data_IF_284694392130
#
_entry.id   IF_284694392130
#
_cell.length_a   1.000
_cell.length_b   1.000
_cell.length_c   1.000
_cell.angle_alpha   90.00
_cell.angle_beta   90.00
_cell.angle_gamma   90.00
#
_symmetry.space_group_name_H-M   'P 1'
#
loop_
_entity.id
_entity.type
_entity.pdbx_description
1 polymer ?
#
# COMPACT_ATOMS: atom_id res chain seq x y z
N UNK A 1 22.58 0.38 -44.31
CA UNK A 1 21.98 -1.09 -43.12
C UNK A 1 21.52 0.13 -41.74
N UNK A 2 20.17 0.07 -41.76
CA UNK A 2 19.50 0.71 -40.70
C UNK A 2 19.77 -0.44 -40.02
N UNK A 3 20.52 -0.30 -38.42
CA UNK A 3 19.92 -1.18 -37.54
C UNK A 3 18.72 -1.09 -36.73
N UNK A 4 17.75 -2.20 -36.66
CA UNK A 4 16.83 -2.24 -36.42
C UNK A 4 16.77 -1.85 -34.76
N UNK A 5 16.73 -0.54 -34.24
CA UNK A 5 16.46 0.01 -32.56
C UNK A 5 15.22 -1.18 -32.39
N UNK A 6 16.22 -2.02 -31.43
CA UNK A 6 15.40 -2.84 -30.87
C UNK A 6 14.48 -2.03 -29.16
N UNK A 7 13.23 -1.63 -29.68
CA UNK A 7 13.11 -1.02 -28.82
C UNK A 7 12.56 -1.62 -27.40
N UNK A 8 13.26 -1.18 -26.18
CA UNK A 8 13.05 -1.96 -24.96
C UNK A 8 12.09 -1.37 -24.52
N UNK A 9 10.82 -2.76 -24.28
CA UNK A 9 9.34 -2.56 -23.81
C UNK A 9 9.75 -1.77 -22.36
N UNK A 10 10.05 -2.84 -21.67
CA UNK A 10 10.64 -2.33 -20.16
C UNK A 10 11.74 -2.03 -19.42
N UNK A 11 12.05 -1.37 -18.55
CA UNK A 11 13.16 -0.92 -17.86
C UNK A 11 12.62 -1.32 -16.29
N UNK A 12 13.81 -2.30 -15.91
CA UNK A 12 13.54 -2.48 -14.36
C UNK A 12 14.58 -2.15 -13.86
N UNK A 13 14.41 -1.12 -12.77
CA UNK A 13 15.27 0.12 -12.32
C UNK A 13 15.47 -0.60 -10.87
N UNK A 14 16.83 -1.23 -10.08
CA UNK A 14 17.45 -1.55 -8.90
C UNK A 14 17.62 -0.60 -8.47
N UNK A 15 17.86 -0.22 -7.04
CA UNK A 15 18.91 0.28 -6.62
C UNK A 15 19.27 -0.76 -5.51
N UNK A 16 20.89 -0.45 -5.46
CA UNK A 16 21.29 -1.45 -4.19
C UNK A 16 22.35 -0.99 -3.55
N UNK A 17 22.56 -0.98 -2.49
CA UNK A 17 23.43 -0.94 -0.93
C UNK A 17 23.10 -2.08 -0.40
N UNK A 18 24.63 -2.94 0.18
CA UNK A 18 25.12 -4.04 0.83
C UNK A 18 23.54 -4.70 0.94
N UNK A 19 23.08 -5.50 -0.25
CA UNK A 19 21.85 -6.24 -0.24
C UNK A 19 22.55 -7.48 -1.09
N UNK A 20 23.66 -8.03 -0.47
CA UNK A 20 24.25 -9.72 -1.53
C UNK A 20 23.49 -10.93 -0.76
N UNK A 21 22.75 -10.57 0.02
CA UNK A 21 21.99 -12.22 0.93
C UNK A 21 20.56 -12.31 0.18
N UNK A 22 19.72 -10.99 -0.42
CA UNK A 22 19.02 -11.25 -1.55
C UNK A 22 18.60 -10.49 -2.94
N UNK A 23 19.93 -10.13 -3.04
CA UNK A 23 19.97 -10.27 -4.68
C UNK A 23 19.92 -10.71 -5.77
N UNK A 24 20.24 -12.47 -5.31
CA UNK A 24 20.56 -13.83 -6.21
C UNK A 24 18.46 -14.07 -6.52
N UNK A 25 17.86 -13.89 -5.32
CA UNK A 25 16.23 -13.81 -5.29
C UNK A 25 15.67 -12.90 -6.28
N UNK A 26 16.24 -11.63 -6.08
CA UNK A 26 15.56 -10.83 -7.30
C UNK A 26 16.10 -10.25 -8.74
N UNK A 27 17.43 -10.89 -8.18
CA UNK A 27 17.83 -10.78 -9.84
C UNK A 27 17.08 -11.93 -10.74
N UNK A 28 17.31 -13.15 -10.53
CA UNK A 28 16.27 -14.54 -10.61
C UNK A 28 14.94 -14.24 -10.68
N UNK A 29 14.35 -13.65 -10.30
CA UNK A 29 12.90 -13.58 -10.40
C UNK A 29 12.60 -12.56 -11.62
N UNK A 30 13.61 -11.53 -11.73
CA UNK A 30 13.52 -10.75 -13.51
C UNK A 30 13.80 -11.42 -14.51
N UNK A 31 14.73 -12.72 -14.68
CA UNK A 31 15.00 -13.40 -15.24
C UNK A 31 14.30 -14.43 -15.83
N UNK A 32 13.59 -15.13 -14.59
CA UNK A 32 12.13 -15.81 -14.49
C UNK A 32 10.86 -15.29 -15.87
N UNK A 33 10.79 -13.79 -15.46
CA UNK A 33 9.79 -13.19 -16.02
C UNK A 33 9.58 -14.18 -17.66
N UNK A 34 7.71 -13.89 -17.90
CA UNK A 34 7.90 -14.86 -18.64
C UNK A 34 7.13 -13.89 -20.26
N UNK A 35 8.52 -13.28 -20.43
CA UNK A 35 8.75 -12.62 -21.54
C UNK A 35 10.15 -12.27 -22.38
N UNK A 36 9.70 -12.28 -23.51
CA UNK A 36 11.13 -11.97 -24.28
C UNK A 36 12.25 -11.04 -24.03
N UNK A 37 13.49 -11.81 -23.17
CA UNK A 37 14.82 -10.67 -23.03
C UNK A 37 14.83 -9.59 -23.66
N UNK A 38 14.78 -9.62 -25.34
CA UNK A 38 15.27 -8.70 -26.29
C UNK A 38 14.16 -7.37 -26.01
N UNK A 39 13.05 -7.71 -25.10
CA UNK A 39 11.69 -6.80 -25.14
C UNK A 39 12.42 -6.29 -23.41
N UNK A 40 13.07 -6.45 -22.32
CA UNK A 40 13.82 -6.05 -21.20
C UNK A 40 15.28 -5.58 -21.04
N UNK A 41 14.90 -4.76 -20.45
CA UNK A 41 16.82 -4.57 -19.48
C UNK A 41 16.48 -4.37 -18.05
N UNK A 42 17.29 -4.45 -17.13
CA UNK A 42 17.41 -4.53 -15.54
C UNK A 42 18.77 -3.58 -15.80
N UNK A 43 18.62 -2.44 -14.67
CA UNK A 43 19.42 -1.32 -14.62
C UNK A 43 19.81 -1.31 -12.91
N UNK A 44 20.66 -2.31 -12.78
CA UNK A 44 21.28 -2.09 -11.23
C UNK A 44 22.04 -1.13 -11.08
N UNK A 45 21.53 -0.08 -10.19
CA UNK A 45 22.27 0.90 -9.58
C UNK A 45 23.42 0.59 -7.93
N UNK A 46 24.21 0.70 -7.75
CA UNK A 46 24.99 0.09 -6.76
C UNK A 46 25.29 1.65 -6.33
N UNK A 47 24.71 1.74 -5.13
CA UNK A 47 25.39 3.07 -4.33
C UNK A 47 26.77 2.36 -3.50
N UNK A 48 27.81 2.24 -4.01
CA UNK A 48 29.04 2.11 -3.49
C UNK A 48 28.74 0.81 -2.16
N UNK A 49 28.19 -0.36 -2.61
CA UNK A 49 28.38 -1.34 -1.55
C UNK A 49 29.66 -2.06 -0.73
N UNK A 50 29.12 -2.34 0.46
CA UNK A 50 30.69 -2.42 1.08
C UNK A 50 30.87 -4.16 1.40
N UNK A 51 30.00 -4.29 1.26
CA UNK A 51 29.06 -6.03 1.04
C UNK A 51 29.92 -6.75 -0.66
N UNK A 52 29.33 -8.01 -0.82
CA UNK A 52 29.79 -8.44 -1.95
C UNK A 52 28.80 -8.43 -3.00
N UNK A 53 27.87 -7.19 -2.53
CA UNK A 53 26.56 -6.89 -3.40
C UNK A 53 27.34 -6.16 -5.03
N UNK A 54 28.04 -5.85 -5.26
CA UNK A 54 28.93 -5.23 -6.72
C UNK A 54 29.17 -6.39 -7.07
N UNK A 55 30.58 -7.58 -6.97
CA UNK A 55 30.48 -8.36 -7.21
C UNK A 55 29.24 -9.19 -8.09
N UNK A 56 28.37 -10.01 -6.87
CA UNK A 56 27.54 -10.58 -7.78
C UNK A 56 26.57 -9.73 -8.92
N UNK A 57 26.58 -8.60 -9.04
CA UNK A 57 25.91 -7.72 -9.68
C UNK A 57 26.56 -8.12 -11.15
N UNK A 58 28.33 -7.68 -11.18
CA UNK A 58 28.72 -7.79 -12.30
C UNK A 58 28.90 -9.21 -13.28
N UNK A 59 28.85 -10.06 -11.92
CA UNK A 59 28.59 -11.51 -12.23
C UNK A 59 27.62 -11.52 -13.39
N UNK A 60 26.19 -11.37 -12.68
CA UNK A 60 24.68 -11.44 -13.53
C UNK A 60 24.98 -10.53 -15.15
N UNK A 61 25.49 -9.15 -15.16
CA UNK A 61 25.82 -8.31 -15.63
C UNK A 61 26.31 -8.67 -17.23
N UNK A 62 27.33 -9.73 -16.83
CA UNK A 62 28.47 -10.65 -17.47
C UNK A 62 27.90 -11.80 -18.01
N UNK A 63 26.99 -12.23 -17.78
CA UNK A 63 26.36 -13.29 -18.05
C UNK A 63 24.77 -13.38 -18.78
N UNK A 64 23.95 -11.83 -18.86
CA UNK A 64 22.67 -11.68 -19.46
C UNK A 64 23.34 -10.49 -19.77
N UNK A 65 22.87 -9.98 -21.32
CA UNK A 65 23.11 -9.22 -22.12
C UNK A 65 22.14 -7.40 -21.76
N UNK A 66 20.53 -8.30 -21.12
CA UNK A 66 19.64 -7.15 -20.34
C UNK A 66 19.84 -7.14 -19.22
N UNK A 67 20.66 -7.29 -18.43
CA UNK A 67 21.04 -7.02 -17.15
C UNK A 67 22.22 -6.01 -17.43
N UNK A 68 22.24 -4.57 -16.54
CA UNK A 68 23.21 -3.60 -16.61
C UNK A 68 23.20 -3.21 -15.04
N UNK A 69 24.64 -3.58 -14.85
CA UNK A 69 25.51 -3.10 -13.47
C UNK A 69 25.89 -1.40 -13.57
N UNK A 70 25.49 -0.62 -12.74
CA UNK A 70 26.30 0.64 -12.69
C UNK A 70 26.54 1.24 -11.28
N UNK A 71 27.85 1.34 -10.79
CA UNK A 71 28.16 1.96 -9.30
C UNK A 71 28.54 3.24 -9.32
N UNK A 72 28.09 3.81 -8.44
CA UNK A 72 27.94 5.40 -8.18
C UNK A 72 29.59 5.74 -8.14
N UNK A 73 29.72 6.77 -8.09
CA UNK A 73 31.14 7.48 -7.94
C UNK A 73 31.33 7.15 -6.00
N UNK A 74 30.40 7.66 -5.33
CA UNK A 74 30.07 8.20 -3.76
C UNK A 74 29.11 7.17 -3.29
N UNK A 75 28.58 6.80 -2.16
CA UNK A 75 27.61 6.45 -1.47
C UNK A 75 26.53 8.03 -1.16
N UNK A 76 25.40 7.78 -1.78
CA UNK A 76 24.39 8.77 -1.90
C UNK A 76 23.91 9.10 -0.80
N UNK A 77 23.96 7.97 0.00
CA UNK A 77 23.17 7.52 1.53
C UNK A 77 21.52 7.44 1.44
N UNK A 78 21.10 7.18 1.04
CA UNK A 78 19.64 6.74 -0.03
C UNK A 78 19.70 6.22 -1.16
N UNK A 79 18.14 5.65 -1.59
CA UNK A 79 17.87 5.41 -2.41
C UNK A 79 17.79 6.36 -4.00
N UNK A 80 17.69 7.44 -3.48
CA UNK A 80 16.94 8.86 -4.55
C UNK A 80 17.75 8.51 -5.65
N UNK A 81 18.90 8.96 -5.47
CA UNK A 81 20.03 9.02 -6.89
C UNK A 81 19.96 8.05 -7.38
N UNK A 82 20.75 6.47 -6.99
CA UNK A 82 20.43 5.32 -7.46
C UNK A 82 19.46 4.93 -8.60
N UNK A 83 17.98 5.42 -7.60
CA UNK A 83 17.21 5.48 -8.65
C UNK A 83 16.73 6.24 -10.05
N UNK A 84 17.13 7.66 -9.32
CA UNK A 84 17.13 8.84 -10.20
C UNK A 84 18.30 8.64 -12.00
N UNK A 85 19.69 8.13 -11.44
CA UNK A 85 20.33 7.50 -12.28
C UNK A 85 19.63 6.49 -13.08
N UNK A 86 19.39 5.14 -12.55
CA UNK A 86 18.38 4.09 -13.42
C UNK A 86 17.41 4.36 -14.33
N UNK A 87 16.35 5.90 -13.58
CA UNK A 87 15.46 5.99 -14.64
C UNK A 87 16.26 6.98 -15.60
N UNK A 88 16.79 7.70 -16.08
CA UNK A 88 17.84 8.35 -17.00
C UNK A 88 18.63 7.49 -18.15
N UNK A 89 19.05 6.28 -17.69
CA UNK A 89 19.74 5.22 -17.97
C UNK A 89 18.76 4.80 -18.85
N UNK A 90 17.51 4.70 -18.22
CA UNK A 90 16.14 3.45 -18.50
C UNK A 90 16.05 3.89 -20.65
N UNK A 91 15.78 2.93 -21.60
CA UNK A 91 15.71 3.05 -22.93
C UNK A 91 13.93 2.74 -23.05
N UNK A 92 13.68 1.81 -22.21
CA UNK A 92 12.39 1.06 -22.25
C UNK A 92 11.07 2.08 -22.07
N UNK A 93 10.04 1.84 -23.02
CA UNK A 93 8.88 2.40 -23.03
C UNK A 93 8.27 2.53 -21.19
N UNK A 94 8.16 1.55 -20.70
CA UNK A 94 7.83 2.04 -19.26
C UNK A 94 9.03 1.32 -18.67
N UNK A 95 8.46 1.92 -16.90
CA UNK A 95 9.61 1.86 -16.18
C UNK A 95 9.29 1.23 -15.08
N UNK A 96 9.40 0.34 -13.84
CA UNK A 96 9.39 -0.01 -13.25
C UNK A 96 10.58 0.22 -11.92
N UNK A 97 10.03 0.41 -10.49
CA UNK A 97 11.06 0.80 -9.97
C UNK A 97 11.49 -0.55 -8.78
N UNK A 98 12.29 -1.42 -8.46
CA UNK A 98 12.20 -2.49 -7.58
C UNK A 98 13.74 -2.51 -6.39
N UNK A 99 12.98 -2.97 -5.18
CA UNK A 99 13.98 -2.64 -3.48
C UNK A 99 14.61 -4.10 -4.11
N UNK A 100 15.86 -3.78 -3.75
CA UNK A 100 16.80 -5.03 -4.16
C UNK A 100 16.67 -6.61 -3.29
N UNK A 101 16.00 -5.96 -2.66
CA UNK A 101 15.14 -7.31 -1.23
C UNK A 101 14.10 -7.70 -1.36
N UNK A 102 13.39 -7.55 -2.49
CA UNK A 102 12.27 -7.89 -3.32
C UNK A 102 12.28 -8.71 -4.49
N UNK A 103 10.99 -8.96 -5.09
CA UNK A 103 11.10 -9.89 -6.10
C UNK A 103 9.93 -9.88 -7.04
N UNK A 104 9.79 -10.22 -8.06
CA UNK A 104 8.60 -10.07 -9.15
C UNK A 104 8.35 -11.44 -9.53
N UNK A 105 6.76 -11.12 -9.61
CA UNK A 105 6.06 -12.45 -10.30
C UNK A 105 6.12 -12.76 -11.99
N UNK A 106 6.36 -14.06 -12.01
CA UNK A 106 7.03 -14.24 -13.37
C UNK A 106 5.89 -14.15 -14.13
N UNK A 107 4.62 -14.29 -14.27
CA UNK A 107 3.37 -14.38 -15.17
C UNK A 107 2.62 -12.80 -15.02
N UNK A 108 2.03 -12.51 -13.40
CA UNK A 108 1.11 -11.38 -13.50
C UNK A 108 2.33 -10.11 -13.68
N UNK A 109 3.60 -10.18 -13.51
CA UNK A 109 3.93 -8.61 -13.58
C UNK A 109 4.06 -8.65 -15.44
N UNK A 110 4.59 -9.56 -16.37
CA UNK A 110 4.06 -9.40 -17.74
C UNK A 110 2.56 -9.45 -18.30
N UNK A 111 1.71 -10.03 -17.75
CA UNK A 111 0.20 -9.48 -17.89
C UNK A 111 -0.38 -8.01 -17.95
N UNK A 112 0.58 -7.29 -16.60
CA UNK A 112 -0.11 -5.90 -16.37
C UNK A 112 0.71 -5.09 -17.71
N UNK A 113 2.02 -5.12 -17.80
CA UNK A 113 3.01 -4.93 -18.74
C UNK A 113 1.95 -4.56 -20.38
N UNK A 114 1.06 -5.89 -20.56
CA UNK A 114 0.22 -6.58 -21.62
C UNK A 114 -0.79 -5.38 -21.80
N UNK A 115 -1.58 -5.48 -20.26
CA UNK A 115 -2.67 -4.39 -20.14
C UNK A 115 -2.44 -3.29 -20.20
N UNK A 116 -1.45 -2.81 -20.09
CA UNK A 116 -0.70 -1.33 -19.94
C UNK A 116 -1.18 -0.85 -21.75
N UNK A 117 -0.15 -2.06 -22.26
CA UNK A 117 0.10 -1.63 -24.20
C UNK A 117 -1.14 -2.07 -24.56
N UNK A 118 -2.35 -2.60 -24.41
CA UNK A 118 -3.40 -2.81 -25.41
C UNK A 118 -4.38 -1.10 -24.97
N UNK A 119 -4.26 -1.24 -23.27
CA UNK A 119 -5.12 0.17 -23.41
C UNK A 119 -4.19 1.86 -23.31
N UNK A 120 -2.79 1.97 -23.66
CA UNK A 120 -2.42 2.90 -23.77
C UNK A 120 -2.18 3.28 -22.36
N UNK A 121 -2.16 2.87 -21.44
CA UNK A 121 -1.97 3.37 -20.05
C UNK A 121 -0.89 3.99 -19.63
N UNK A 122 -0.72 4.85 -19.12
CA UNK A 122 0.06 5.68 -18.48
C UNK A 122 1.10 5.01 -17.20
N UNK A 123 0.01 4.52 -16.27
CA UNK A 123 0.52 4.10 -15.25
C UNK A 123 -0.62 2.26 -14.96
N UNK A 124 0.32 1.20 -14.82
CA UNK A 124 -0.58 0.20 -14.20
C UNK A 124 0.33 -0.37 -12.61
N UNK A 125 -1.10 -0.61 -11.90
CA UNK A 125 -1.12 -1.15 -10.37
C UNK A 125 -1.68 -2.61 -10.76
N UNK A 126 -0.64 -3.42 -10.30
CA UNK A 126 -0.97 -5.02 -9.60
C UNK A 126 -0.44 -5.08 -8.23
N UNK A 127 -1.18 -6.34 -8.01
CA UNK A 127 -1.49 -6.67 -6.34
C UNK A 127 0.40 -7.48 -6.41
N UNK A 128 0.61 -6.54 -4.76
CA UNK A 128 1.60 -7.37 -4.41
C UNK A 128 1.49 -7.53 -2.35
N UNK A 129 1.99 -8.76 -2.75
CA UNK A 129 2.10 -8.90 -1.16
C UNK A 129 3.62 -8.51 -0.40
N UNK A 130 2.92 -8.53 0.95
CA UNK A 130 4.24 -8.48 2.34
C UNK A 130 4.61 -9.94 2.77
N UNK A 131 6.01 -10.27 2.44
CA UNK A 131 6.11 -11.48 2.67
C UNK A 131 6.92 -11.43 4.55
N UNK A 132 6.50 -11.91 5.30
CA UNK A 132 6.57 -12.02 6.90
C UNK A 132 7.46 -13.38 7.28
N UNK A 133 7.64 -13.32 8.51
CA UNK A 133 8.21 -14.97 8.81
C UNK A 133 6.61 -15.76 9.28
N UNK A 134 5.83 -15.16 9.61
CA UNK A 134 4.05 -15.78 10.10
C UNK A 134 3.58 -15.44 9.49
N UNK A 135 3.33 -14.70 8.13
CA UNK A 135 2.31 -14.63 7.60
C UNK A 135 2.45 -13.65 5.74
N UNK A 136 1.75 -13.98 5.13
CA UNK A 136 1.54 -13.33 3.43
C UNK A 136 0.81 -12.15 3.68
N UNK A 137 0.43 -11.27 3.46
CA UNK A 137 -0.18 -9.98 3.55
C UNK A 137 -0.46 -8.98 2.15
N UNK A 138 -1.86 -8.76 1.85
CA UNK A 138 -1.48 -7.85 0.99
C UNK A 138 -1.15 -6.69 1.28
N UNK A 139 -0.91 -5.64 0.57
CA UNK A 139 -0.29 -4.29 0.32
C UNK A 139 -0.91 -3.48 -0.98
N UNK A 140 -1.71 -3.02 -0.31
CA UNK A 140 -2.34 -1.67 -0.95
C UNK A 140 -3.55 -2.08 -1.69
N UNK A 141 -4.13 -3.02 -1.34
CA UNK A 141 -5.13 -2.87 -2.16
C UNK A 141 -6.28 -2.84 -2.87
N UNK A 142 -6.60 -1.61 -2.43
CA UNK A 142 -7.51 -0.22 -3.03
C UNK A 142 -6.18 0.06 -4.11
N UNK A 143 -5.51 -0.16 -4.38
CA UNK A 143 -4.96 0.00 -5.98
C UNK A 143 -4.77 -1.47 -6.86
N UNK A 144 -5.67 -2.55 -6.37
CA UNK A 144 -5.46 -3.56 -7.07
C UNK A 144 -6.41 -4.93 -6.92
N UNK A 145 -7.47 -4.26 -6.68
CA UNK A 145 -9.23 -5.38 -6.33
C UNK A 145 -9.34 -5.86 -7.03
N UNK A 146 -8.99 -5.49 -8.60
CA UNK A 146 -10.22 -5.77 -9.37
C UNK A 146 -9.16 -5.43 -10.82
N UNK A 147 -9.78 -5.93 -12.13
CA UNK A 147 -9.00 -5.88 -13.38
C UNK A 147 -10.20 -4.74 -14.29
N UNK A 148 -9.09 -3.90 -14.25
CA UNK A 148 -10.02 -2.43 -15.09
C UNK A 148 -8.95 -1.40 -15.57
N UNK A 149 -9.26 -0.46 -16.96
CA UNK A 149 -8.68 0.04 -17.45
C UNK A 149 -9.43 1.58 -17.53
N UNK A 150 -8.67 2.43 -18.50
CA UNK A 150 -9.12 3.75 -18.51
C UNK A 150 -9.79 4.33 -17.73
N UNK A 151 -9.22 4.30 -16.02
CA UNK A 151 -8.78 4.99 -14.86
C UNK A 151 -7.82 5.79 -14.73
N UNK A 152 -8.50 7.23 -14.26
CA UNK A 152 -7.97 8.81 -13.93
C UNK A 152 -6.73 7.85 -12.41
N UNK A 153 -5.87 7.94 -12.65
CA UNK A 153 -4.73 7.54 -11.44
C UNK A 153 -5.20 8.12 -10.69
N UNK A 154 -5.33 9.11 -10.54
CA UNK A 154 -5.35 10.00 -8.83
C UNK A 154 -7.25 9.68 -8.34
N UNK A 155 -8.16 10.03 -9.17
CA UNK A 155 -8.95 9.60 -8.75
C UNK A 155 -9.40 8.12 -8.03
N UNK A 156 -8.56 7.06 -8.42
CA UNK A 156 -8.55 5.92 -7.86
C UNK A 156 -8.87 6.02 -6.28
N UNK A 157 -9.35 5.78 -5.81
CA UNK A 157 -10.04 5.66 -3.86
C UNK A 157 -9.08 5.24 -3.11
N UNK A 158 -8.14 6.41 -2.34
CA UNK A 158 -6.97 6.14 -1.54
C UNK A 158 -5.64 5.55 -2.47
N UNK A 159 -5.59 5.76 -3.12
CA UNK A 159 -4.83 5.37 -4.20
C UNK A 159 -3.00 5.88 -4.03
N UNK A 160 -3.31 7.38 -2.66
CA UNK A 160 -2.31 7.93 -2.48
C UNK A 160 -1.75 7.34 -0.91
N UNK A 161 -2.66 6.16 -0.06
CA UNK A 161 -2.44 5.37 0.59
C UNK A 161 -1.19 4.29 0.56
N UNK A 162 -0.52 4.81 -0.99
CA UNK A 162 0.58 3.27 -1.24
C UNK A 162 1.16 3.77 -2.03
N UNK A 163 1.93 4.44 -1.64
CA UNK A 163 3.15 5.29 -2.51
C UNK A 163 4.64 5.06 -2.46
N UNK A 164 4.50 3.84 -2.00
CA UNK A 164 5.60 2.89 -2.05
C UNK A 164 5.89 2.60 -4.01
N UNK A 165 7.13 1.62 -4.25
CA UNK A 165 7.56 1.17 -5.67
C UNK A 165 6.78 -0.09 -6.19
N UNK A 166 6.03 -0.91 -4.95
CA UNK A 166 5.77 -2.23 -5.34
C UNK A 166 4.44 -1.85 -6.28
N UNK A 167 4.17 -2.99 -6.86
CA UNK A 167 3.68 -3.17 -8.08
C UNK A 167 3.29 -2.41 -8.55
N UNK A 168 3.85 -1.05 -9.04
CA UNK A 168 3.47 -0.20 -10.21
C UNK A 168 4.58 -0.47 -11.24
N UNK A 169 4.15 -0.17 -12.48
CA UNK A 169 4.82 -0.13 -13.85
C UNK A 169 4.43 1.50 -14.59
N UNK A 170 5.21 2.24 -14.87
CA UNK A 170 4.66 3.63 -14.92
C UNK A 170 5.59 4.35 -16.81
N UNK A 171 4.57 4.98 -16.94
CA UNK A 171 5.07 5.34 -18.39
C UNK A 171 6.28 6.02 -18.51
N UNK A 172 7.26 5.84 -19.28
CA UNK A 172 8.94 6.45 -19.36
C UNK A 172 8.63 7.96 -19.44
N UNK A 173 8.19 8.72 -20.50
CA UNK A 173 8.06 10.16 -21.08
C UNK A 173 6.99 10.88 -19.55
N UNK A 174 6.34 9.87 -18.90
CA UNK A 174 5.63 10.70 -18.16
C UNK A 174 6.41 11.59 -16.76
N UNK A 175 7.77 10.63 -16.55
CA UNK A 175 8.67 10.99 -15.97
C UNK A 175 9.89 11.60 -16.52
N UNK A 176 9.67 11.89 -18.05
CA UNK A 176 10.76 12.74 -18.81
C UNK A 176 10.08 14.69 -18.90
N UNK A 177 8.69 14.41 -19.29
CA UNK A 177 8.20 15.45 -19.74
C UNK A 177 7.86 16.29 -18.86
N UNK A 178 7.08 15.45 -17.15
CA UNK A 178 7.69 16.44 -16.12
C UNK A 178 8.20 16.87 -15.61
N UNK A 179 9.62 15.93 -15.57
CA UNK A 179 11.20 15.96 -14.64
C UNK A 179 10.42 15.52 -13.86
N UNK A 180 9.80 14.90 -13.04
CA UNK A 180 9.71 13.81 -11.90
C UNK A 180 11.13 13.06 -11.54
N UNK A 181 11.27 13.21 -10.24
CA UNK A 181 12.51 12.94 -10.21
C UNK A 181 12.45 12.72 -8.16
N UNK A 182 13.28 11.56 -7.80
CA UNK A 182 13.24 11.41 -6.31
C UNK A 182 13.67 12.23 -5.74
N UNK A 183 13.59 13.00 -4.80
CA UNK A 183 14.41 14.20 -3.81
C UNK A 183 15.23 13.13 -3.07
N UNK A 184 16.22 13.49 -2.56
CA UNK A 184 17.17 13.22 -2.07
C UNK A 184 16.96 13.17 -0.37
N UNK A 185 16.26 12.61 -0.12
CA UNK A 185 15.57 12.91 1.44
C UNK A 185 16.31 10.93 1.71
N UNK A 186 16.29 10.88 2.96
CA UNK A 186 17.05 9.97 3.98
C UNK A 186 15.75 8.79 3.82
N UNK A 187 14.65 9.41 3.97
CA UNK A 187 13.42 8.82 4.38
C UNK A 187 12.29 9.79 3.44
N UNK A 188 11.05 8.57 3.05
CA UNK A 188 10.15 9.32 2.65
C UNK A 188 10.11 9.72 0.74
N UNK A 189 11.48 9.79 0.37
CA UNK A 189 11.37 10.13 -1.10
C UNK A 189 10.50 9.68 -2.10
N UNK A 190 9.90 8.60 -1.44
CA UNK A 190 8.85 8.14 -2.62
C UNK A 190 7.58 8.54 -2.57
N UNK A 191 7.62 9.20 -1.41
CA UNK A 191 5.81 9.82 -1.29
C UNK A 191 5.72 11.02 -2.05
N UNK A 192 6.44 11.81 -2.51
CA UNK A 192 6.84 13.05 -3.64
C UNK A 192 6.96 12.84 -4.85
N UNK A 193 6.97 11.25 -5.09
CA UNK A 193 7.93 10.97 -6.59
C UNK A 193 6.29 10.23 -6.98
N UNK A 194 5.48 9.49 -6.24
CA UNK A 194 4.93 8.96 -6.83
C UNK A 194 3.56 9.69 -6.25
N UNK A 195 3.52 10.65 -5.82
CA UNK A 195 2.30 11.69 -5.53
C UNK A 195 2.42 12.61 -6.76
N UNK A 196 3.27 13.24 -7.55
CA UNK A 196 3.90 13.87 -8.80
C UNK A 196 3.06 12.66 -9.74
N UNK A 197 3.83 11.87 -9.54
CA UNK A 197 3.84 10.26 -11.04
C UNK A 197 2.13 10.25 -10.88
N UNK A 198 1.66 9.83 -10.29
CA UNK A 198 0.25 9.53 -10.18
C UNK A 198 -0.50 10.61 -10.79
N UNK A 199 -0.70 12.23 -10.13
CA UNK A 199 -1.56 13.07 -10.20
C UNK A 199 -1.14 13.51 -11.85
N UNK A 200 0.29 13.27 -12.61
CA UNK A 200 0.56 13.64 -13.89
C UNK A 200 0.36 12.19 -14.56
N UNK A 201 -0.06 11.50 -14.36
CA UNK A 201 -0.66 10.43 -15.12
C UNK A 201 -1.76 10.37 -15.78
N UNK A 202 -2.13 10.53 -16.88
CA UNK A 202 -3.59 10.72 -18.08
C UNK A 202 -4.65 9.27 -17.27
N UNK A 203 -3.90 7.92 -17.67
CA UNK A 203 -4.43 6.60 -17.47
C UNK A 203 -4.25 5.61 -16.66
N UNK A 204 -4.63 4.97 -16.10
CA UNK A 204 -4.38 3.83 -15.66
C UNK A 204 -5.27 2.90 -16.04
N UNK A 205 -4.31 1.30 -15.85
CA UNK A 205 -4.36 -0.01 -15.81
C UNK A 205 -4.44 -0.71 -14.36
N UNK A 206 -5.70 -1.56 -13.48
CA UNK A 206 -5.71 -2.15 -12.81
C UNK A 206 -5.72 -3.63 -12.64
N UNK A 207 -4.80 -4.18 -12.16
CA UNK A 207 -5.46 -5.94 -11.85
C UNK A 207 -4.70 -6.27 -10.69
N UNK A 208 -6.06 -7.51 -10.17
CA UNK A 208 -5.76 -8.46 -9.07
C UNK A 208 -4.90 -9.50 -8.83
N UNK A 209 -4.11 -9.29 -10.02
CA UNK A 209 -3.26 -10.35 -10.56
C UNK A 209 -2.08 -10.35 -9.36
N UNK A 210 -1.36 -11.27 -9.24
CA UNK A 210 -0.17 -10.86 -8.43
C UNK A 210 1.08 -10.71 -9.10
N UNK A 211 1.88 -9.63 -8.75
CA UNK A 211 2.96 -9.14 -9.17
C UNK A 211 4.50 -8.63 -9.12
N UNK A 212 4.44 -8.71 -7.69
CA UNK A 212 5.11 -8.06 -6.45
C UNK A 212 5.44 -8.46 -5.05
N UNK A 213 6.38 -9.24 -4.72
CA UNK A 213 6.88 -9.59 -3.62
C UNK A 213 7.56 -8.37 -2.46
N UNK A 214 6.83 -8.02 -1.39
CA UNK A 214 7.75 -6.76 -0.78
C UNK A 214 8.31 -8.19 0.37
N UNK A 215 9.49 -8.10 0.69
CA UNK A 215 10.32 -8.61 1.67
C UNK A 215 10.46 -8.05 2.75
N UNK A 216 10.12 -8.56 4.23
CA UNK A 216 9.70 -7.95 5.19
C UNK A 216 10.24 -9.51 6.45
N UNK A 217 10.77 -10.18 5.76
CA UNK A 217 11.38 -11.39 7.20
C UNK A 217 12.10 -10.28 7.73
N UNK A 218 12.54 -11.19 9.30
CA UNK A 218 13.13 -10.53 10.39
C UNK A 218 14.80 -10.46 9.94
N UNK A 219 15.18 -11.18 9.35
CA UNK A 219 16.88 -10.86 9.08
C UNK A 219 16.83 -10.04 7.53
N UNK A 220 15.65 -9.16 7.17
CA UNK A 220 15.84 -7.65 6.30
C UNK A 220 16.00 -6.88 7.03
N UNK A 221 16.87 -6.23 7.10
CA UNK A 221 17.29 -4.54 7.96
C UNK A 221 16.85 -3.58 6.77
N UNK A 222 15.47 -3.36 7.15
CA UNK A 222 15.45 -2.00 6.29
C UNK A 222 15.56 -0.52 6.92
N UNK A 223 15.86 0.63 6.08
CA UNK A 223 15.46 1.76 6.62
C UNK A 223 14.36 2.26 7.35
N UNK A 224 13.43 1.70 6.95
CA UNK A 224 12.01 1.56 7.84
C UNK A 224 12.13 1.17 9.18
N UNK A 225 12.71 0.32 9.48
CA UNK A 225 13.21 -0.43 10.92
C UNK A 225 14.16 0.46 11.86
N UNK A 226 15.66 1.04 10.95
CA UNK A 226 16.29 1.93 11.41
C UNK A 226 16.12 3.69 11.82
N UNK A 227 15.10 3.91 10.96
CA UNK A 227 14.79 5.55 11.48
C UNK A 227 13.30 5.17 12.59
N UNK A 228 13.84 6.48 13.20
CA UNK A 228 12.93 5.98 14.88
C UNK A 228 11.80 7.21 14.42
N UNK A 229 10.66 6.96 15.01
CA UNK A 229 9.28 7.57 15.16
C UNK A 229 9.62 8.87 14.84
N UNK A 230 9.99 9.80 15.88
CA UNK A 230 10.44 11.11 15.74
C UNK A 230 11.49 11.38 14.17
N UNK A 231 12.56 11.00 13.77
CA UNK A 231 12.72 11.10 12.44
C UNK A 231 12.10 10.72 11.35
N UNK A 232 11.14 9.78 11.38
CA UNK A 232 10.32 9.70 10.62
C UNK A 232 9.18 11.05 10.29
N UNK A 233 9.17 11.51 11.50
CA UNK A 233 8.13 12.35 11.40
C UNK A 233 8.35 13.82 10.89
N UNK A 234 9.60 14.18 11.59
CA UNK A 234 10.42 15.26 10.52
C UNK A 234 10.44 15.03 9.27
N UNK A 235 10.84 13.96 8.54
CA UNK A 235 10.72 13.95 7.42
C UNK A 235 9.56 13.80 6.66
N UNK A 236 8.35 13.60 7.36
CA UNK A 236 7.14 14.14 6.70
C UNK A 236 6.31 15.58 6.85
N UNK A 237 7.19 16.07 7.52
CA UNK A 237 6.74 17.28 8.18
C UNK A 237 7.33 17.99 6.43
N UNK A 238 8.76 17.83 6.20
CA UNK A 238 9.43 18.33 4.66
C UNK A 238 8.39 17.50 3.83
N UNK A 239 8.07 16.83 3.75
CA UNK A 239 7.16 16.25 2.66
C UNK A 239 6.25 16.71 2.57
N UNK A 240 5.15 17.51 3.47
CA UNK A 240 4.55 18.01 3.20
C UNK A 240 4.29 19.61 2.94
N UNK A 241 5.52 20.29 3.42
CA UNK A 241 5.88 21.71 2.95
C UNK A 241 6.01 21.67 1.38
N UNK A 242 6.09 20.27 0.95
CA UNK A 242 6.52 20.42 -0.34
C UNK A 242 5.44 20.50 -1.28
N UNK A 243 5.24 19.10 -0.43
CA UNK A 243 4.04 18.50 -1.34
C UNK A 243 2.52 19.67 -1.71
N UNK A 244 2.25 20.42 -0.37
CA UNK A 244 1.54 21.72 -0.40
C UNK A 244 1.58 22.56 -1.66
N UNK A 245 2.67 22.66 -2.08
CA UNK A 245 3.29 23.90 -3.01
C UNK A 245 3.21 23.27 -4.39
N UNK A 246 3.29 21.95 -4.65
CA UNK A 246 3.16 21.38 -6.07
C UNK A 246 1.88 21.73 -6.73
N UNK A 247 2.04 21.94 -7.95
CA UNK A 247 0.89 22.01 -8.86
C UNK A 247 0.70 20.77 -8.91
N UNK A 248 -0.84 20.19 -8.04
CA UNK A 248 -1.51 18.79 -8.62
C UNK A 248 -3.28 19.37 -8.81
N UNK A 249 -4.01 18.48 -9.19
CA UNK A 249 -4.75 18.29 -9.11
C UNK A 249 -5.47 18.48 -7.82
N UNK A 250 -6.69 19.44 -7.24
CA UNK A 250 -6.85 19.60 -6.23
C UNK A 250 -7.57 18.41 -5.51
N UNK A 251 -7.95 17.58 -5.80
CA UNK A 251 -8.31 16.36 -5.92
C UNK A 251 -7.33 15.63 -4.90
N UNK A 252 -6.27 15.09 -6.01
CA UNK A 252 -5.51 14.72 -5.39
C UNK A 252 -4.17 15.07 -4.69
N UNK A 253 -4.44 16.62 -4.27
CA UNK A 253 -3.42 17.37 -3.15
C UNK A 253 -4.41 17.30 -1.97
N UNK A 254 -5.53 16.75 -1.90
CA UNK A 254 -6.30 16.86 -0.61
C UNK A 254 -6.05 15.30 -0.23
N UNK A 255 -6.33 14.57 -1.48
CA UNK A 255 -6.11 13.32 -0.82
C UNK A 255 -5.10 12.42 -0.20
N UNK A 256 -3.58 13.36 -0.92
CA UNK A 256 -1.99 13.22 -0.36
C UNK A 256 -1.83 13.49 1.20
N UNK A 257 -2.72 14.96 1.34
CA UNK A 257 -2.51 15.57 2.69
C UNK A 257 -3.23 14.79 3.37
N UNK A 258 -3.95 14.46 3.18
CA UNK A 258 -5.07 13.11 3.80
C UNK A 258 -4.29 12.27 4.39
N UNK A 259 -3.56 11.75 3.77
CA UNK A 259 -3.11 10.55 4.18
C UNK A 259 -1.71 10.96 5.17
N UNK A 260 -1.05 12.16 4.92
CA UNK A 260 -0.06 12.88 5.36
C UNK A 260 -0.81 12.97 7.13
N UNK A 261 -2.18 13.62 6.99
CA UNK A 261 -2.44 14.00 8.51
C UNK A 261 -3.03 12.48 9.09
N UNK A 262 -3.52 12.06 8.32
CA UNK A 262 -4.48 10.77 9.05
C UNK A 262 -3.51 9.69 9.90
N UNK A 263 -2.51 9.34 8.75
CA UNK A 263 -1.55 8.37 8.79
C UNK A 263 -0.33 8.49 8.97
N UNK A 264 0.87 9.33 8.87
CA UNK A 264 1.94 9.26 8.99
C UNK A 264 1.85 10.68 10.40
N UNK A 265 0.83 10.95 10.28
CA UNK A 265 0.71 11.96 11.98
C UNK A 265 -0.32 11.02 13.13
N UNK A 266 -1.73 11.35 12.64
CA UNK A 266 -2.64 10.62 13.89
C UNK A 266 -2.04 9.19 13.97
N UNK A 267 -2.56 8.34 13.17
CA UNK A 267 -1.78 6.87 12.96
C UNK A 267 -0.86 6.51 13.75
N UNK A 268 0.54 7.24 12.82
CA UNK A 268 1.66 6.27 13.29
C UNK A 268 2.30 7.53 13.92
N UNK A 269 2.18 7.93 14.82
CA UNK A 269 3.21 9.17 15.54
C UNK A 269 1.98 8.65 16.97
N UNK A 270 1.13 8.93 17.29
CA UNK A 270 0.16 9.43 18.00
C UNK A 270 -0.66 7.99 18.54
N UNK A 271 -1.34 7.22 17.77
CA UNK A 271 -1.57 5.75 18.46
C UNK A 271 -1.16 5.06 18.05
N UNK A 272 -0.11 5.09 19.10
CA UNK A 272 1.37 4.29 19.71
C UNK A 272 1.50 4.00 21.02
N UNK A 273 1.61 2.69 21.41
CA UNK A 273 2.52 2.78 23.26
C UNK A 273 3.67 3.44 23.27
N UNK A 274 4.73 3.68 22.40
CA UNK A 274 5.53 4.48 22.21
C UNK A 274 5.61 6.52 22.71
N UNK A 275 4.18 6.69 22.09
CA UNK A 275 3.50 7.90 22.36
C UNK A 275 2.91 8.20 23.94
N UNK A 276 2.07 6.84 24.23
CA UNK A 276 1.78 7.35 25.64
C UNK A 276 2.47 7.24 26.86
N UNK A 277 3.62 6.20 26.29
CA UNK A 277 4.65 6.08 27.07
C UNK A 277 5.99 7.31 27.61
N UNK A 278 6.12 7.82 26.57
CA UNK A 278 7.04 9.11 26.33
C UNK A 278 6.69 9.81 27.39
N UNK A 279 7.61 10.31 28.02
CA UNK A 279 7.87 11.35 28.96
C UNK A 279 7.89 12.37 28.81
N UNK A 280 8.32 12.74 27.33
CA UNK A 280 8.12 13.83 26.58
C UNK A 280 7.14 14.13 25.54
N UNK A 281 6.02 14.48 25.76
CA UNK A 281 4.70 14.12 24.86
C UNK A 281 4.81 15.68 24.09
N UNK A 282 5.83 16.84 24.90
CA UNK A 282 5.57 17.86 23.78
C UNK A 282 6.34 17.95 22.74
N UNK A 283 7.13 17.29 22.26
CA UNK A 283 8.06 16.92 21.01
C UNK A 283 6.44 16.11 20.09
N UNK A 284 5.76 15.53 20.27
CA UNK A 284 5.32 15.03 19.67
C UNK A 284 3.96 16.03 19.05
N UNK A 285 3.39 16.70 20.01
CA UNK A 285 2.20 17.85 19.88
C UNK A 285 3.17 19.25 19.21
N UNK A 286 4.10 19.62 19.37
CA UNK A 286 4.91 20.59 18.80
C UNK A 286 4.62 20.48 17.43
N UNK A 287 5.89 18.98 16.90
CA UNK A 287 5.21 18.35 15.01
C UNK A 287 3.98 18.71 14.94
N UNK A 288 2.83 18.02 15.52
CA UNK A 288 1.56 18.38 15.15
C UNK A 288 1.38 19.38 14.68
N UNK A 289 1.05 20.45 15.80
CA UNK A 289 0.96 21.88 15.62
C UNK A 289 1.76 22.47 14.62
N UNK A 290 3.07 22.16 14.02
CA UNK A 290 3.77 22.59 13.06
C UNK A 290 3.34 22.27 11.72
N UNK A 291 2.44 20.66 11.41
CA UNK A 291 2.21 20.71 10.46
C UNK A 291 0.61 21.17 10.36
N UNK A 292 -0.45 21.36 11.60
CA UNK A 292 -1.16 22.23 11.43
C UNK A 292 -0.98 23.70 10.93
N UNK A 293 -0.09 24.19 11.32
CA UNK A 293 0.48 25.75 10.93
C UNK A 293 0.76 25.97 9.02
N UNK A 294 1.60 24.94 8.51
CA UNK A 294 1.75 24.32 7.18
C UNK A 294 0.39 24.38 6.57
N UNK A 295 -0.73 23.78 7.16
CA UNK A 295 -1.75 23.76 6.44
C UNK A 295 -2.56 25.02 6.39
N UNK A 296 -2.57 25.51 7.34
CA UNK A 296 -3.47 27.07 7.50
C UNK A 296 -2.33 28.04 7.11
N UNK A 297 -1.54 28.15 7.12
CA UNK A 297 -0.43 29.06 6.18
C UNK A 297 -1.02 28.94 4.11
N UNK A 298 -1.43 28.13 4.07
CA UNK A 298 -1.69 27.88 2.78
C UNK A 298 -3.17 27.91 2.48
N UNK A 299 -3.39 28.40 3.37
CA UNK A 299 -5.27 28.59 3.40
C UNK A 299 -6.40 27.42 3.54
N UNK A 300 -5.81 26.37 4.07
CA UNK A 300 -6.61 25.58 4.35
C UNK A 300 -7.26 24.66 5.98
N UNK A 301 -7.94 24.34 6.22
CA UNK A 301 -7.75 23.59 7.82
C UNK A 301 -7.48 22.59 7.99
N UNK A 302 -7.25 21.70 8.98
CA UNK A 302 -6.84 20.24 9.06
C UNK A 302 -8.00 19.83 8.55
N UNK A 303 -9.31 19.84 9.18
CA UNK A 303 -10.43 19.16 8.87
C UNK A 303 -10.47 18.87 7.52
N UNK A 304 -10.55 19.44 6.58
CA UNK A 304 -10.80 19.69 4.93
C UNK A 304 -9.84 17.92 4.66
N UNK A 305 -9.02 17.43 5.52
CA UNK A 305 -8.06 16.04 5.45
C UNK A 305 -8.41 15.14 5.99
N UNK A 306 -9.44 15.54 7.11
CA UNK A 306 -9.77 14.12 8.08
C UNK A 306 -11.05 13.22 7.27
N UNK A 307 -10.82 12.35 6.62
CA UNK A 307 -11.63 11.43 5.75
C UNK A 307 -12.13 9.94 7.05
N UNK A 308 -11.94 9.36 7.87
CA UNK A 308 -11.91 8.65 8.57
C UNK A 308 -12.05 8.77 10.17
N UNK A 309 -13.31 8.81 10.16
CA UNK A 309 -14.55 9.22 11.39
C UNK A 309 -13.40 9.07 13.20
N UNK A 310 -12.29 7.84 12.64
CA UNK A 310 -11.37 7.68 13.46
C UNK A 310 -10.44 8.77 13.89
N UNK A 311 -9.68 9.22 12.84
CA UNK A 311 -9.15 10.37 13.14
C UNK A 311 -9.41 11.41 13.36
N UNK A 312 -10.51 11.54 12.78
CA UNK A 312 -11.64 13.03 12.85
C UNK A 312 -11.54 12.96 14.80
N UNK A 313 -12.45 12.09 15.05
CA UNK A 313 -12.36 11.83 16.68
C UNK A 313 -11.18 12.15 17.39
N UNK A 314 -10.35 11.73 16.96
CA UNK A 314 -8.93 12.10 17.92
C UNK A 314 -8.49 12.93 17.57
N UNK A 315 -8.69 14.22 16.25
CA UNK A 315 -8.93 15.33 16.15
C UNK A 315 -9.57 15.89 17.03
N UNK A 316 -10.61 16.00 17.18
CA UNK A 316 -11.79 16.97 18.23
C UNK A 316 -11.45 16.55 19.76
N UNK A 317 -11.04 15.14 19.94
CA UNK A 317 -10.60 15.06 21.36
C UNK A 317 -8.90 15.76 21.67
N UNK A 318 -8.25 16.26 20.35
CA UNK A 318 -7.03 17.07 21.12
C UNK A 318 -7.28 18.28 20.57
N UNK A 319 -8.48 19.26 20.41
CA UNK A 319 -9.01 20.31 20.67
C UNK A 319 -10.02 20.68 21.80
N UNK A 320 -10.22 19.35 22.03
CA UNK A 320 -10.80 19.20 23.49
C UNK A 320 -9.96 19.58 25.05
N UNK A 321 -8.90 18.53 24.79
CA UNK A 321 -7.85 18.74 25.73
C UNK A 321 -6.90 17.54 25.04
N UNK A 322 -5.58 18.23 25.83
CA UNK A 322 -4.20 17.05 25.37
C UNK A 322 -4.39 15.99 26.37
N UNK A 323 -5.56 15.93 27.68
CA UNK A 323 -5.87 14.72 28.34
C UNK A 323 -6.77 13.90 27.71
N UNK A 324 -7.86 14.26 27.00
CA UNK A 324 -8.80 13.62 26.36
C UNK A 324 -8.29 13.14 25.31
N UNK A 325 -7.29 13.76 24.31
CA UNK A 325 -6.94 13.40 23.21
C UNK A 325 -5.71 12.12 23.86
N UNK A 326 -5.08 12.01 24.68
CA UNK A 326 -4.41 11.42 25.34
C UNK A 326 -5.32 9.77 25.63
N UNK A 327 -6.03 10.22 26.48
CA UNK A 327 -6.86 8.72 26.46
C UNK A 327 -8.12 8.45 25.53
N UNK A 328 -8.34 9.27 24.45
CA UNK A 328 -8.94 8.54 23.22
C UNK A 328 -7.67 7.74 22.87
N UNK A 329 -6.87 7.88 22.62
CA UNK A 329 -5.65 7.20 21.78
C UNK A 329 -5.78 6.25 22.57
N UNK A 330 -5.62 5.97 24.18
CA UNK A 330 -5.64 5.15 25.00
C UNK A 330 -6.89 4.28 24.48
N UNK A 331 -7.94 4.79 24.40
CA UNK A 331 -8.92 4.03 24.37
C UNK A 331 -8.85 3.22 22.83
N UNK A 332 -8.06 4.06 21.57
CA UNK A 332 -8.05 3.10 20.28
C UNK A 332 -6.88 2.35 20.44
N UNK A 333 -6.37 1.83 20.88
CA UNK A 333 -5.04 1.45 21.33
C UNK A 333 -5.59 0.01 21.73
N UNK A 334 -6.23 0.00 22.90
CA UNK A 334 -6.66 -1.29 23.77
C UNK A 334 -8.22 -1.83 23.87
N UNK A 335 -8.60 -0.64 23.79
CA UNK A 335 -10.02 -0.96 24.13
C UNK A 335 -11.61 -0.97 22.91
N UNK A 336 -11.22 -0.06 21.69
CA UNK A 336 -11.58 -0.13 20.62
C UNK A 336 -12.51 -1.52 19.98
N UNK A 337 -11.89 -2.60 20.07
CA UNK A 337 -12.45 -3.61 19.76
C UNK A 337 -13.21 -4.35 20.97
N UNK A 338 -13.27 -4.44 22.39
CA UNK A 338 -13.87 -5.15 23.64
C UNK A 338 -15.12 -4.89 23.43
N UNK A 339 -15.31 -3.58 23.27
CA UNK A 339 -17.27 -3.11 23.52
C UNK A 339 -18.00 -2.35 22.12
N UNK A 340 -19.08 -3.31 21.93
CA UNK A 340 -19.44 -2.88 20.87
C UNK A 340 -21.45 -3.46 21.11
N UNK A 341 -22.31 -2.74 20.33
CA UNK A 341 -23.21 -3.06 20.73
C UNK A 341 -23.71 -2.51 18.57
N UNK A 342 -25.37 -3.45 18.53
CA UNK A 342 -25.77 -3.62 17.42
C UNK A 342 -27.01 -2.26 17.33
N UNK A 343 -26.93 -1.30 16.55
CA UNK A 343 -28.32 -0.84 16.53
C UNK A 343 -28.86 -0.71 15.08
N UNK A 344 -29.90 -0.61 14.46
CA UNK A 344 -30.53 -0.41 13.16
C UNK A 344 -29.46 -1.35 12.42
N UNK A 345 -29.82 -2.68 12.79
CA UNK A 345 -28.34 -3.25 11.57
C UNK A 345 -26.94 -2.99 11.27
N UNK A 346 -26.15 -1.86 12.40
CA UNK A 346 -25.35 -1.33 12.46
C UNK A 346 -24.28 -1.79 13.60
N UNK A 347 -23.31 -1.64 13.39
CA UNK A 347 -22.11 -2.30 14.58
C UNK A 347 -21.43 -0.78 15.37
N UNK A 348 -22.08 -0.40 16.63
CA UNK A 348 -21.39 0.86 17.17
C UNK A 348 -20.83 0.77 17.99
N UNK A 349 -19.37 1.27 18.09
CA UNK A 349 -18.33 1.31 18.99
C UNK A 349 -19.21 1.82 20.61
N UNK A 350 -19.20 1.01 21.72
CA UNK A 350 -19.78 1.48 22.81
C UNK A 350 -17.70 2.56 23.24
N UNK A 351 -19.06 3.97 23.04
CA UNK A 351 -17.70 4.89 23.79
C UNK A 351 -17.50 5.29 25.38
N UNK A 352 -16.93 5.23 26.34
CA UNK A 352 -16.97 5.86 27.60
C UNK A 352 -17.28 6.99 27.73
N UNK A 353 -17.95 7.89 28.82
CA UNK A 353 -19.20 8.65 29.06
C UNK A 353 -18.55 10.12 28.93
N UNK A 354 -16.76 9.99 29.21
CA UNK A 354 -15.96 11.19 28.98
C UNK A 354 -16.13 11.51 27.29
N UNK A 355 -16.33 10.36 26.49
CA UNK A 355 -16.72 11.12 24.53
C UNK A 355 -17.83 10.83 24.29
N UNK A 356 -18.79 11.12 25.20
CA UNK A 356 -20.24 11.27 24.52
C UNK A 356 -20.32 12.60 23.98
N UNK A 357 -19.43 13.67 23.60
CA UNK A 357 -19.35 14.88 22.93
C UNK A 357 -18.46 14.29 21.65
N UNK A 358 -18.05 13.06 21.08
CA UNK A 358 -17.63 12.17 20.29
C UNK A 358 -18.81 12.12 19.08
N UNK A 359 -18.94 12.12 17.62
CA UNK A 359 -19.60 11.05 17.00
C UNK A 359 -19.04 10.04 17.49
N UNK A 360 -20.64 8.86 17.64
CA UNK A 360 -19.70 7.40 17.58
C UNK A 360 -19.35 6.45 16.81
N UNK A 361 -18.52 6.19 16.64
CA UNK A 361 -18.15 5.31 15.55
C UNK A 361 -18.64 3.96 15.32
N UNK A 362 -18.95 3.47 13.69
CA UNK A 362 -19.48 2.72 13.48
C UNK A 362 -18.65 1.81 12.57
N UNK A 363 -18.92 0.41 12.37
CA UNK A 363 -18.28 -0.33 11.45
C UNK A 363 -18.99 -0.61 9.99
N UNK A 364 -18.52 -0.27 8.94
CA UNK A 364 -19.56 -0.83 7.62
C UNK A 364 -19.91 -1.91 7.22
N UNK A 365 -19.13 -3.09 7.85
CA UNK A 365 -19.66 -4.13 7.84
C UNK A 365 -18.88 -5.25 8.41
N UNK A 366 -19.67 -6.18 8.98
CA UNK A 366 -19.25 -7.03 10.26
C UNK A 366 -20.29 -8.14 9.96
N UNK A 367 -19.62 -9.35 9.78
CA UNK A 367 -20.23 -10.36 10.10
C UNK A 367 -20.15 -11.55 11.21
N UNK A 368 -21.16 -12.58 11.62
CA UNK A 368 -20.55 -13.57 12.12
C UNK A 368 -21.77 -14.85 11.42
N UNK A 369 -21.08 -16.06 12.16
CA UNK A 369 -21.65 -17.32 12.01
C UNK A 369 -22.93 -17.36 12.80
N UNK A 370 -23.98 -17.43 11.79
CA UNK A 370 -25.08 -17.62 12.42
C UNK A 370 -25.55 -19.38 12.38
N UNK A 371 -24.80 -20.17 12.01
CA UNK A 371 -25.20 -21.82 12.24
C UNK A 371 -24.98 -22.62 10.67
N UNK A 372 -25.05 -23.97 11.08
CA UNK A 372 -25.54 -24.67 9.72
C UNK A 372 -26.94 -25.06 9.31
N UNK A 373 -27.94 -24.03 8.35
CA UNK A 373 -28.83 -24.69 8.17
C UNK A 373 -29.23 -25.73 6.96
N UNK A 374 -30.32 -26.60 7.02
CA UNK A 374 -30.31 -27.37 6.06
C UNK A 374 -31.72 -26.85 5.40
N UNK A 375 -31.78 -26.83 3.77
CA UNK A 375 -32.67 -26.32 3.07
C UNK A 375 -32.52 -26.99 1.64
N UNK A 376 -33.66 -27.85 1.26
CA UNK A 376 -33.40 -27.76 -0.17
C UNK A 376 -32.63 -28.83 -0.37
N UNK A 377 -32.73 -30.08 0.59
CA UNK A 377 -31.59 -31.04 0.63
C UNK A 377 -29.91 -30.54 0.52
N UNK A 378 -29.88 -29.66 0.93
CA UNK A 378 -28.27 -28.75 0.94
C UNK A 378 -28.30 -27.76 2.36
N UNK A 379 -26.68 -28.13 2.70
CA UNK A 379 -26.49 -27.87 3.94
C UNK A 379 -25.44 -26.42 3.74
N UNK A 380 -26.09 -25.29 4.41
CA UNK A 380 -25.59 -23.86 4.71
C UNK A 380 -25.32 -23.40 5.60
N UNK A 381 -24.34 -22.84 5.38
CA UNK A 381 -23.61 -22.29 6.67
C UNK A 381 -23.93 -20.64 6.25
N UNK A 382 -24.94 -19.97 7.46
CA UNK A 382 -25.59 -18.79 7.38
C UNK A 382 -24.73 -18.08 8.01
N UNK A 383 -24.55 -17.02 7.18
CA UNK A 383 -23.59 -15.82 7.92
C UNK A 383 -24.54 -14.74 7.96
N UNK A 384 -24.95 -13.87 9.32
CA UNK A 384 -25.78 -12.45 9.74
C UNK A 384 -24.72 -11.56 9.30
N UNK A 385 -25.24 -10.67 8.55
CA UNK A 385 -24.31 -9.40 7.96
C UNK A 385 -25.24 -8.14 8.91
N UNK A 386 -24.04 -7.26 9.54
CA UNK A 386 -24.09 -6.33 10.10
C UNK A 386 -23.63 -4.81 9.06
N UNK A 387 -24.36 -3.75 8.46
CA UNK A 387 -23.53 -3.01 7.66
C UNK A 387 -24.66 -1.71 7.55
N UNK A 388 -23.37 -0.78 7.18
CA UNK A 388 -23.96 0.45 6.94
C UNK A 388 -25.24 0.76 5.57
N UNK A 389 -25.95 1.14 5.63
CA UNK A 389 -27.09 0.90 4.37
C UNK A 389 -26.29 1.71 3.20
N UNK A 390 -25.41 2.22 2.84
CA UNK A 390 -24.43 2.52 1.64
C UNK A 390 -22.91 1.34 1.47
N UNK A 391 -23.05 0.06 1.87
CA UNK A 391 -22.02 -0.81 1.83
C UNK A 391 -22.74 -1.89 0.74
N UNK A 392 -21.93 -2.41 0.30
CA UNK A 392 -22.16 -3.28 -0.77
C UNK A 392 -21.36 -4.50 -0.98
N UNK A 393 -22.32 -5.80 -0.65
CA UNK A 393 -21.25 -6.94 -0.85
C UNK A 393 -20.82 -7.36 -2.21
N UNK A 394 -19.72 -7.65 -2.37
CA UNK A 394 -19.44 -7.99 -3.94
C UNK A 394 -18.36 -9.67 -4.05
N UNK A 395 -18.47 -9.79 -3.06
CA UNK A 395 -17.90 -11.68 -2.79
C UNK A 395 -17.71 -12.11 -1.61
N UNK A 396 -17.37 -13.30 -1.21
CA UNK A 396 -17.03 -14.03 -0.12
C UNK A 396 -16.00 -14.99 -0.33
N UNK A 397 -15.05 -15.04 -0.07
CA UNK A 397 -13.74 -15.81 -0.57
C UNK A 397 -13.38 -16.56 0.55
N UNK A 398 -12.64 -17.89 0.93
CA UNK A 398 -12.01 -18.52 1.37
C UNK A 398 -10.19 -17.71 1.35
N UNK A 399 -9.68 -17.86 2.80
CA UNK A 399 -8.71 -16.92 2.31
C UNK A 399 -7.70 -18.15 3.61
N UNK A 400 -6.70 -18.39 3.07
CA UNK A 400 -5.72 -19.36 4.04
C UNK A 400 -5.25 -18.91 5.50
N UNK A 401 -5.38 -19.44 6.57
CA UNK A 401 -5.25 -18.17 7.55
C UNK A 401 -3.17 -18.58 7.31
N UNK A 402 -3.42 -16.95 7.60
CA UNK A 402 -1.73 -16.23 7.61
C UNK A 402 -1.17 -16.32 6.41
N UNK A 403 -1.95 -16.60 5.39
CA UNK A 403 -1.58 -16.46 3.61
C UNK A 403 -2.74 -15.93 2.56
N UNK A 404 -2.89 -14.25 2.90
CA UNK A 404 -3.76 -13.84 1.62
C UNK A 404 -3.60 -14.19 0.80
N UNK A 405 -2.45 -14.52 0.28
CA UNK A 405 -2.30 -14.68 -1.73
C UNK A 405 -2.89 -16.52 -1.84
N UNK A 406 -3.38 -17.11 -0.86
CA UNK A 406 -3.93 -18.62 -1.37
C UNK A 406 -5.72 -17.79 -0.95
N UNK A 407 -6.20 -18.29 -1.49
CA UNK A 407 -7.76 -17.63 -1.72
C UNK A 407 -8.63 -19.16 -2.80
N UNK A 408 -9.94 -18.56 -2.32
CA UNK A 408 -10.92 -19.14 -3.48
C UNK A 408 -12.25 -18.60 -3.08
N UNK A 409 -12.74 -18.10 -4.19
CA UNK A 409 -14.25 -17.23 -4.14
C UNK A 409 -15.07 -18.27 -4.30
N UNK A 410 -16.15 -18.02 -3.39
CA UNK A 410 -17.44 -18.62 -3.01
C UNK A 410 -18.52 -18.29 -4.00
N UNK A 411 -19.50 -19.38 -4.55
CA UNK A 411 -20.53 -19.19 -4.70
C UNK A 411 -21.75 -18.51 -3.35
N UNK A 412 -22.21 -17.58 -3.44
CA UNK A 412 -23.44 -17.27 -2.12
C UNK A 412 -24.78 -16.72 -2.94
N UNK A 413 -25.75 -16.87 -1.96
CA UNK A 413 -27.11 -16.56 -1.99
C UNK A 413 -26.84 -15.39 -0.77
N UNK A 414 -27.86 -14.03 -1.03
CA UNK A 414 -28.04 -13.12 -0.18
C UNK A 414 -29.30 -12.65 -0.11
N UNK A 415 -30.11 -12.99 1.32
CA UNK A 415 -31.25 -13.12 0.95
C UNK A 415 -31.42 -12.00 2.57
N UNK A 416 -31.91 -10.57 2.32
CA UNK A 416 -31.64 -9.67 3.89
C UNK A 416 -30.61 -8.91 4.47
N UNK A 417 -30.11 -9.73 5.50
CA UNK A 417 -29.13 -9.46 5.72
C UNK A 417 -28.58 -10.59 6.14
N UNK A 418 -28.88 -11.98 5.56
CA UNK A 418 -28.30 -13.62 5.44
C UNK A 418 -27.37 -14.01 4.43
N UNK A 419 -26.11 -14.33 4.43
CA UNK A 419 -25.70 -14.81 2.88
C UNK A 419 -25.56 -15.95 3.79
N UNK A 420 -26.15 -17.30 2.52
CA UNK A 420 -25.99 -18.20 2.42
C UNK A 420 -24.44 -19.45 1.89
N UNK A 421 -23.79 -20.04 1.77
CA UNK A 421 -22.57 -20.56 1.35
C UNK A 421 -23.02 -22.59 1.74
N UNK A 422 -23.20 -22.67 0.49
CA UNK A 422 -22.89 -24.32 0.74
C UNK A 422 -21.75 -24.82 1.09
N UNK A 423 -22.12 -25.46 2.95
CA UNK A 423 -21.43 -26.07 3.27
C UNK A 423 -20.08 -27.15 2.20
N UNK A 424 -20.67 -27.50 1.50
CA UNK A 424 -19.53 -28.75 0.83
C UNK A 424 -18.42 -27.92 -0.13
N UNK A 425 -19.22 -26.30 -0.55
CA UNK A 425 -18.10 -25.73 -1.15
C UNK A 425 -17.17 -24.98 -0.31
N UNK A 426 -16.66 -25.32 1.22
CA UNK A 426 -15.94 -24.72 1.91
C UNK A 426 -14.69 -25.51 2.65
N UNK A 427 -14.00 -25.98 1.62
CA UNK A 427 -12.69 -26.29 1.44
C UNK A 427 -11.73 -25.17 0.74
N UNK A 428 -10.68 -25.21 1.11
CA UNK A 428 -9.21 -24.42 0.50
C UNK A 428 -8.40 -25.60 0.33
N UNK A 429 -8.18 -26.38 -0.31
CA UNK A 429 -7.34 -27.58 -0.12
C UNK A 429 -7.13 -28.46 1.09
N UNK A 430 -5.92 -28.08 1.40
CA UNK A 430 -5.51 -28.75 2.88
C UNK A 430 -5.14 -27.82 3.90
N UNK A 431 -5.74 -26.79 3.73
CA UNK A 431 -5.17 -25.50 4.56
C UNK A 431 -6.66 -24.95 5.49
N UNK A 432 -6.28 -24.41 6.86
CA UNK A 432 -7.35 -24.31 7.54
C UNK A 432 -7.31 -22.87 6.60
N UNK A 433 -8.83 -22.00 6.82
CA UNK A 433 -9.26 -20.89 6.73
C UNK A 433 -9.95 -19.97 6.98
N UNK A 434 -9.79 -18.66 6.55
CA UNK A 434 -10.93 -18.20 7.38
C UNK A 434 -12.02 -17.18 6.26
N UNK A 435 -13.50 -17.21 6.37
CA UNK A 435 -14.56 -16.90 5.47
C UNK A 435 -14.23 -14.88 5.25
N UNK A 436 -14.14 -14.41 4.12
CA UNK A 436 -13.77 -13.31 3.83
C UNK A 436 -15.15 -12.82 3.40
N UNK A 437 -15.70 -11.63 3.84
CA UNK A 437 -16.52 -11.00 3.04
C UNK A 437 -15.85 -9.79 2.33
N UNK A 438 -16.52 -9.49 1.08
CA UNK A 438 -15.91 -8.32 0.50
C UNK A 438 -16.89 -7.58 -0.07
N UNK A 439 -16.57 -5.96 0.23
CA UNK A 439 -17.52 -4.85 0.17
C UNK A 439 -16.85 -3.70 -0.40
N UNK A 440 -17.57 -2.67 -0.83
CA UNK A 440 -17.13 -1.30 -1.16
C UNK A 440 -15.59 -1.51 -2.04
N UNK A 441 -16.07 -2.48 -3.19
CA UNK A 441 -14.40 -2.85 -4.11
C UNK A 441 -13.43 -3.30 -3.00
N UNK A 442 -12.85 -2.55 -2.51
CA UNK A 442 -11.57 -3.66 -2.06
C UNK A 442 -11.49 -3.67 -0.38
N UNK A 443 -12.62 -3.46 0.72
CA UNK A 443 -12.85 -3.50 1.95
C UNK A 443 -13.39 -4.73 1.84
N UNK A 444 -12.91 -5.79 3.42
CA UNK A 444 -13.30 -6.69 3.46
C UNK A 444 -13.37 -6.98 4.76
N UNK A 445 -14.11 -8.21 5.56
CA UNK A 445 -14.21 -8.31 6.66
C UNK A 445 -14.26 -9.96 7.02
N UNK A 446 -13.10 -10.30 7.66
CA UNK A 446 -13.53 -11.95 8.15
C UNK A 446 -14.64 -11.90 8.99
N UNK A 447 -15.20 -13.11 9.03
CA UNK A 447 -16.21 -13.42 9.53
C UNK A 447 -16.28 -14.11 11.00
N UNK A 448 -16.52 -13.57 11.95
CA UNK A 448 -16.82 -13.75 13.26
C UNK A 448 -17.58 -15.12 13.95
N UNK A 449 -17.13 -15.92 14.43
CA UNK A 449 -17.44 -17.12 14.89
C UNK A 449 -18.58 -17.12 16.12
N UNK A 450 -20.23 -17.50 15.50
CA UNK A 450 -20.95 -16.88 17.44
C UNK A 450 -20.28 -18.00 18.25
N UNK A 451 -19.82 -17.42 19.19
CA UNK A 451 -19.93 -18.47 20.64
C UNK A 451 -21.05 -17.94 21.53
#
# INVERSE_FOLDING_TARGET
MGGLTINKLISIVVSVYNKEKFLDKCIQSIIDLNRDKSQLEAIFVDDVSTDNSYNILKKYADEYDFIRCIQLEENSGGPADPRNLGIQESKGKYITIVDADDWLEPNGYPNLINQMEEHGSDIGFGQAFKNRNKDIVKVANFASYKKANGLVPYEIYKIFRGMGPWGKIFKRSTTIDHNIKFRNLKFAEDKLFYAELISKSKSASMTDEHVYHVNRYSDNISLVKETDDIEKANFNIEVLKDLIKMDLPEYAKKQIISRIVEMDFISRVFIKKSFLKSNNKDVYYNMFEEVQNIIKEHGYDIEDFLENERYTNAFHAYQHSKEHFEEYIKFMLYNAHAHKYIKNNVVHFNYPDKFNYLPTLTSKCVAVHDGTHYMNETFYEVLHVYKKPNTTIEGVELVKINDESTRKTLKYEIHDNQIYLKTDDLHLDNYDFNIVIKFNDFEHSTVYASH
#
